data_IF_488518585284
#
_entry.id   IF_488518585284
#
_cell.length_a   1.000
_cell.length_b   1.000
_cell.length_c   1.000
_cell.angle_alpha   90.00
_cell.angle_beta   90.00
_cell.angle_gamma   90.00
#
_symmetry.space_group_name_H-M   'P 1'
#
loop_
_entity.id
_entity.type
_entity.pdbx_description
1 polymer ?
#
# COMPACT_ATOMS: atom_id res chain seq x y z
N UNK A 1 35.73 -8.08 -36.91
CA UNK A 1 34.18 -8.53 -35.70
C UNK A 1 33.98 -9.13 -34.20
N UNK A 2 35.46 -9.25 -34.10
CA UNK A 2 35.94 -9.92 -32.69
C UNK A 2 35.63 -9.11 -31.36
N UNK A 3 36.20 -7.74 -31.61
CA UNK A 3 36.12 -6.84 -30.96
C UNK A 3 34.72 -5.85 -29.85
N UNK A 4 33.34 -6.53 -30.63
CA UNK A 4 32.44 -6.61 -30.21
C UNK A 4 31.21 -7.30 -29.59
N UNK A 5 31.60 -8.60 -29.46
CA UNK A 5 31.25 -9.86 -29.66
C UNK A 5 30.18 -10.15 -28.38
N UNK A 6 30.97 -9.55 -27.27
CA UNK A 6 30.48 -8.96 -25.86
C UNK A 6 29.54 -8.55 -25.57
N UNK A 7 29.77 -6.67 -25.79
CA UNK A 7 28.57 -5.86 -25.83
C UNK A 7 27.36 -6.47 -26.54
N UNK A 8 27.51 -7.09 -27.87
CA UNK A 8 26.48 -7.66 -28.60
C UNK A 8 25.57 -8.97 -28.08
N UNK A 9 26.71 -9.82 -27.08
CA UNK A 9 25.76 -10.53 -26.11
C UNK A 9 25.44 -10.32 -25.14
N UNK A 10 26.03 -9.15 -24.16
CA UNK A 10 25.42 -8.60 -23.19
C UNK A 10 24.45 -7.85 -23.90
N UNK A 11 23.91 -7.00 -24.73
CA UNK A 11 22.17 -6.36 -24.95
C UNK A 11 21.64 -7.09 -25.82
N UNK A 12 22.34 -8.32 -26.42
CA UNK A 12 21.20 -9.84 -26.59
C UNK A 12 20.55 -10.65 -25.33
N UNK A 13 21.43 -10.73 -24.35
CA UNK A 13 20.58 -11.03 -23.26
C UNK A 13 19.78 -9.91 -22.62
N UNK A 14 20.38 -8.76 -22.31
CA UNK A 14 19.36 -7.85 -21.58
C UNK A 14 18.19 -7.57 -22.40
N UNK A 15 17.66 -8.23 -23.83
CA UNK A 15 16.56 -8.39 -24.61
C UNK A 15 15.85 -9.24 -24.13
N UNK A 16 16.72 -10.33 -23.85
CA UNK A 16 15.91 -11.68 -23.80
C UNK A 16 15.88 -12.12 -22.35
N UNK A 17 16.39 -11.04 -21.59
CA UNK A 17 16.13 -11.17 -19.82
C UNK A 17 14.59 -10.76 -19.45
N UNK A 18 13.68 -11.03 -19.13
CA UNK A 18 12.51 -10.49 -18.56
C UNK A 18 12.77 -10.87 -16.77
N UNK A 19 12.74 -10.09 -16.19
CA UNK A 19 12.60 -9.21 -14.81
C UNK A 19 11.36 -8.98 -14.10
N UNK A 20 10.92 -10.07 -12.99
CA UNK A 20 9.61 -9.99 -12.55
C UNK A 20 10.03 -9.59 -11.14
N UNK A 21 9.68 -8.06 -11.02
CA UNK A 21 9.67 -7.96 -8.93
C UNK A 21 8.57 -8.81 -8.48
N UNK A 22 9.37 -9.60 -7.65
CA UNK A 22 8.71 -10.08 -6.51
C UNK A 22 8.24 -8.79 -5.09
N UNK A 23 7.44 -8.71 -4.81
CA UNK A 23 7.38 -8.10 -3.52
C UNK A 23 7.85 -8.09 -2.40
N UNK A 24 8.75 -7.13 -1.43
CA UNK A 24 8.78 -7.68 -0.27
C UNK A 24 7.40 -7.11 0.55
N UNK A 25 7.80 -8.23 1.47
CA UNK A 25 6.46 -8.12 2.75
C UNK A 25 7.18 -7.00 3.65
N UNK A 26 6.36 -5.92 3.90
CA UNK A 26 6.60 -4.56 4.08
C UNK A 26 6.73 -4.65 5.54
N UNK A 27 7.75 -4.49 6.89
CA UNK A 27 7.33 -4.14 8.39
C UNK A 27 6.41 -3.99 8.88
N UNK A 28 5.81 -4.58 9.80
CA UNK A 28 4.59 -4.39 11.10
C UNK A 28 4.98 -3.04 12.30
N UNK A 29 4.01 -2.09 11.71
CA UNK A 29 3.76 -1.47 13.18
C UNK A 29 3.30 -2.06 14.15
N UNK A 30 3.97 -2.13 15.13
CA UNK A 30 2.90 -2.71 16.77
C UNK A 30 3.10 -1.03 17.38
N UNK A 31 1.23 -1.68 18.38
CA UNK A 31 1.97 -0.54 19.89
C UNK A 31 3.39 -0.98 21.22
N UNK A 32 2.86 -0.44 21.91
CA UNK A 32 3.77 -0.61 23.20
C UNK A 32 3.75 -2.10 23.89
N UNK A 33 2.45 -2.65 23.30
CA UNK A 33 1.71 -4.11 23.91
C UNK A 33 2.27 -5.22 23.17
N UNK A 34 2.61 -5.19 21.61
CA UNK A 34 2.65 -5.86 20.92
C UNK A 34 1.50 -6.18 19.59
N UNK A 35 0.49 -5.24 20.25
CA UNK A 35 -1.08 -5.13 19.05
C UNK A 35 -0.44 -4.69 18.14
N UNK A 36 -1.20 -4.75 16.61
CA UNK A 36 -0.95 -4.71 15.28
C UNK A 36 -1.46 -3.53 15.29
N UNK A 37 -0.65 -2.40 15.08
CA UNK A 37 -1.59 -0.92 14.27
C UNK A 37 -1.49 -1.17 12.75
N UNK A 38 -0.69 -1.66 12.24
CA UNK A 38 -0.39 -1.81 10.36
C UNK A 38 0.03 -3.16 10.52
N UNK A 39 -0.55 -3.84 9.27
CA UNK A 39 0.05 -4.98 9.06
C UNK A 39 0.09 -5.49 7.50
N UNK A 40 0.17 -6.81 6.75
CA UNK A 40 0.07 -7.04 5.64
C UNK A 40 -0.94 -8.05 5.42
N UNK A 41 -1.82 -7.95 4.73
CA UNK A 41 -2.72 -8.98 4.34
C UNK A 41 -2.31 -9.74 2.74
N UNK A 42 -1.59 -11.30 2.65
CA UNK A 42 -1.38 -11.83 1.61
C UNK A 42 -2.38 -11.56 0.46
N UNK A 43 -1.88 -11.08 -0.82
CA UNK A 43 -2.92 -10.70 -2.00
C UNK A 43 -2.45 -11.17 -3.06
N UNK A 44 -2.95 -11.36 -4.66
CA UNK A 44 -2.15 -11.80 -5.36
C UNK A 44 -2.68 -10.65 -6.35
N UNK A 45 -1.50 -10.23 -7.31
CA UNK A 45 -1.56 -9.47 -8.55
C UNK A 45 -2.16 -10.63 -10.01
N UNK A 46 -2.94 -10.32 -10.77
CA UNK A 46 -3.61 -11.04 -11.57
C UNK A 46 -3.08 -10.48 -13.21
N UNK A 47 -1.95 -10.89 -14.18
CA UNK A 47 -1.80 -10.78 -14.89
C UNK A 47 -1.74 -11.16 -16.48
N UNK A 48 -1.55 -10.71 -17.48
CA UNK A 48 -1.78 -11.36 -18.79
C UNK A 48 -0.43 -10.98 -19.69
N UNK A 49 0.07 -12.02 -20.08
CA UNK A 49 1.16 -11.92 -21.37
C UNK A 49 0.69 -12.45 -22.22
N UNK A 50 0.02 -11.44 -23.62
CA UNK A 50 -0.49 -11.31 -24.59
C UNK A 50 0.34 -12.37 -25.36
N UNK A 51 1.01 -12.58 -25.72
CA UNK A 51 1.67 -13.52 -26.68
C UNK A 51 2.00 -15.04 -26.28
N UNK A 52 1.39 -15.38 -24.81
CA UNK A 52 1.21 -16.59 -23.86
C UNK A 52 -0.05 -17.07 -24.17
N UNK A 53 -1.08 -15.79 -24.34
CA UNK A 53 -2.29 -16.54 -24.32
C UNK A 53 -3.19 -17.37 -25.62
N UNK A 54 -3.36 -18.61 -25.58
CA UNK A 54 -3.78 -19.92 -26.14
C UNK A 54 -5.12 -19.68 -27.00
N UNK A 55 -5.73 -19.39 -25.81
CA UNK A 55 -7.04 -19.20 -25.91
C UNK A 55 -7.76 -18.28 -25.68
N UNK A 56 -7.81 -16.65 -26.05
CA UNK A 56 -8.07 -15.15 -25.43
C UNK A 56 -9.40 -15.37 -25.05
N UNK A 57 -10.49 -15.77 -25.36
CA UNK A 57 -12.33 -16.24 -25.48
C UNK A 57 -12.34 -16.55 -23.98
N UNK A 58 -11.62 -17.80 -24.09
CA UNK A 58 -11.72 -18.17 -22.85
C UNK A 58 -10.88 -17.82 -21.38
N UNK A 59 -10.10 -17.25 -21.91
CA UNK A 59 -9.15 -16.46 -20.61
C UNK A 59 -9.71 -15.24 -19.84
N UNK A 60 -10.77 -14.63 -21.13
CA UNK A 60 -11.51 -13.36 -21.30
C UNK A 60 -12.63 -13.75 -20.54
N UNK A 61 -13.46 -14.45 -20.64
CA UNK A 61 -14.71 -15.15 -19.92
C UNK A 61 -14.29 -15.25 -18.59
N UNK A 62 -13.57 -16.50 -18.51
CA UNK A 62 -13.49 -16.94 -17.00
C UNK A 62 -12.55 -15.76 -16.06
N UNK A 63 -11.38 -14.97 -16.48
CA UNK A 63 -11.09 -13.89 -15.66
C UNK A 63 -12.31 -12.75 -15.28
N UNK A 64 -13.31 -12.74 -16.21
CA UNK A 64 -14.35 -11.14 -15.79
C UNK A 64 -15.00 -12.30 -14.95
N UNK A 65 -15.64 -13.62 -14.95
CA UNK A 65 -16.85 -14.17 -14.27
C UNK A 65 -15.88 -14.42 -12.61
N UNK A 66 -14.02 -14.52 -12.84
CA UNK A 66 -13.68 -14.87 -11.26
C UNK A 66 -13.26 -13.36 -10.57
N UNK A 67 -13.18 -12.44 -11.05
CA UNK A 67 -13.12 -11.52 -10.54
C UNK A 67 -13.80 -10.53 -10.56
N UNK A 68 -15.11 -10.51 -10.92
CA UNK A 68 -16.21 -9.67 -10.95
C UNK A 68 -16.05 -8.59 -11.46
N UNK A 69 -15.36 -8.79 -13.19
CA UNK A 69 -14.82 -7.24 -14.02
C UNK A 69 -15.65 -7.50 -15.28
N UNK A 70 -16.06 -6.15 -15.62
CA UNK A 70 -16.44 -6.45 -17.07
C UNK A 70 -16.01 -6.67 -18.56
N UNK A 71 -16.97 -7.52 -19.07
CA UNK A 71 -16.08 -8.59 -20.05
C UNK A 71 -15.46 -7.84 -21.04
N UNK A 72 -15.88 -6.71 -21.49
CA UNK A 72 -14.93 -5.60 -22.42
C UNK A 72 -13.57 -5.29 -21.90
N UNK A 73 -13.87 -4.73 -20.41
CA UNK A 73 -12.80 -4.11 -19.70
C UNK A 73 -11.55 -5.22 -20.05
N UNK A 74 -11.38 -6.83 -19.37
CA UNK A 74 -11.03 -7.83 -19.67
C UNK A 74 -10.19 -7.78 -20.56
N UNK A 75 -11.12 -7.91 -22.25
CA UNK A 75 -10.98 -7.87 -23.68
C UNK A 75 -9.65 -6.75 -23.90
N UNK A 76 -10.31 -5.81 -23.46
CA UNK A 76 -9.47 -4.48 -23.83
C UNK A 76 -7.76 -4.69 -23.37
N UNK A 77 -7.93 -5.20 -21.99
CA UNK A 77 -6.18 -5.57 -21.21
C UNK A 77 -6.07 -6.68 -22.09
N UNK A 78 -6.50 -7.60 -22.39
CA UNK A 78 -6.14 -9.32 -22.74
C UNK A 78 -5.41 -9.14 -24.34
N UNK A 79 -6.42 -8.78 -25.00
CA UNK A 79 -5.76 -8.15 -26.65
C UNK A 79 -4.76 -7.00 -26.76
N UNK A 80 -4.32 -6.31 -25.73
CA UNK A 80 -3.34 -5.13 -25.36
C UNK A 80 -2.24 -6.17 -26.14
N UNK A 81 -1.39 -5.78 -26.50
CA UNK A 81 -0.06 -6.42 -27.70
C UNK A 81 0.97 -5.52 -25.91
N UNK A 82 1.34 -6.44 -25.37
CA UNK A 82 2.42 -6.11 -24.28
C UNK A 82 2.72 -7.25 -23.87
N UNK A 83 3.92 -6.85 -23.04
CA UNK A 83 4.69 -8.06 -22.24
C UNK A 83 4.00 -8.57 -21.20
N UNK A 84 3.80 -7.60 -20.59
CA UNK A 84 2.61 -7.88 -19.16
C UNK A 84 1.79 -6.43 -19.07
N UNK A 85 0.27 -7.23 -18.92
CA UNK A 85 -0.60 -6.41 -18.78
C UNK A 85 -1.59 -6.71 -17.44
N UNK A 86 -1.50 -6.00 -16.32
CA UNK A 86 -2.00 -5.85 -15.29
C UNK A 86 -3.50 -5.72 -15.24
N UNK A 87 -4.39 -6.95 -15.16
CA UNK A 87 -5.70 -7.23 -14.82
C UNK A 87 -6.08 -6.40 -13.77
N UNK A 88 -5.94 -7.17 -12.82
CA UNK A 88 -6.77 -6.62 -11.54
C UNK A 88 -5.15 -7.13 -9.99
N UNK A 89 -5.41 -5.69 -9.42
CA UNK A 89 -4.34 -6.24 -8.18
C UNK A 89 -5.13 -6.23 -6.93
N UNK A 90 -4.53 -6.70 -6.12
CA UNK A 90 -5.22 -7.07 -4.44
C UNK A 90 -6.62 -8.15 -4.91
N UNK A 91 -6.30 -8.88 -5.53
CA UNK A 91 -7.29 -10.26 -5.34
C UNK A 91 -7.14 -11.07 -4.06
N UNK A 92 -7.71 -11.51 -3.61
CA UNK A 92 -8.00 -12.26 -2.39
C UNK A 92 -7.56 -13.38 -2.78
N UNK A 93 -6.70 -14.77 -1.87
CA UNK A 93 -5.89 -15.51 -1.96
C UNK A 93 -6.79 -16.57 -2.84
N UNK A 94 -8.03 -16.88 -1.99
CA UNK A 94 -9.23 -17.55 -2.63
C UNK A 94 -9.52 -17.79 -3.92
N UNK A 95 -10.01 -16.64 -4.41
CA UNK A 95 -9.75 -16.07 -5.72
C UNK A 95 -8.25 -16.41 -6.96
N UNK A 96 -7.70 -16.21 -6.40
CA UNK A 96 -6.20 -16.16 -7.08
C UNK A 96 -5.71 -17.71 -7.06
N UNK A 97 -5.69 -18.50 -6.08
CA UNK A 97 -5.53 -20.08 -5.99
C UNK A 97 -6.92 -20.49 -7.36
N UNK A 98 -8.22 -20.10 -7.41
CA UNK A 98 -9.14 -20.59 -8.09
C UNK A 98 -8.24 -20.87 -9.83
N UNK A 99 -7.72 -19.22 -10.02
CA UNK A 99 -7.39 -18.28 -11.06
C UNK A 99 -6.30 -19.48 -11.50
N UNK A 100 -5.48 -19.70 -10.36
CA UNK A 100 -4.05 -21.17 -10.78
C UNK A 100 -4.75 -22.13 -10.70
N UNK A 101 -5.41 -22.89 -10.30
CA UNK A 101 -6.01 -24.46 -10.57
C UNK A 101 -6.61 -24.58 -11.79
N UNK A 102 -7.21 -23.11 -12.39
CA UNK A 102 -7.45 -23.10 -13.82
C UNK A 102 -6.28 -23.66 -14.86
N UNK A 103 -5.25 -23.19 -14.40
CA UNK A 103 -3.88 -23.36 -15.28
C UNK A 103 -4.31 -22.43 -17.06
N UNK A 104 -4.46 -21.13 -16.89
CA UNK A 104 -4.83 -20.31 -18.37
C UNK A 104 -3.38 -20.08 -18.53
N UNK A 105 -3.23 -20.50 -20.10
CA UNK A 105 -1.94 -20.21 -20.72
C UNK A 105 -1.72 -18.95 -21.31
N UNK A 106 -0.56 -17.79 -20.34
CA UNK A 106 -0.53 -16.11 -20.64
C UNK A 106 -1.11 -15.88 -19.10
N UNK A 107 -1.67 -16.28 -18.17
CA UNK A 107 -2.21 -15.67 -17.25
C UNK A 107 -1.28 -16.33 -15.71
N UNK A 108 -1.06 -15.00 -15.34
CA UNK A 108 -0.04 -14.76 -14.22
C UNK A 108 -0.41 -14.35 -13.03
N UNK A 109 -0.27 -14.85 -11.99
CA UNK A 109 -0.79 -14.79 -10.29
C UNK A 109 0.72 -14.31 -9.65
N UNK A 110 0.78 -13.48 -9.35
CA UNK A 110 1.73 -13.24 -8.62
C UNK A 110 1.50 -12.75 -7.33
N UNK A 111 2.46 -13.26 -6.11
CA UNK A 111 2.11 -12.74 -5.08
C UNK A 111 2.38 -11.39 -4.76
N UNK A 112 1.50 -10.55 -3.85
CA UNK A 112 1.42 -9.53 -3.10
C UNK A 112 0.61 -9.33 -1.69
N UNK A 113 1.18 -7.92 -1.23
CA UNK A 113 0.90 -7.32 -0.02
C UNK A 113 -0.05 -6.67 -0.04
N UNK A 114 -0.86 -6.70 0.20
CA UNK A 114 -1.79 -5.25 0.92
C UNK A 114 -1.78 -5.17 2.16
N UNK A 115 -1.60 -3.35 2.24
CA UNK A 115 -1.23 -3.00 3.40
C UNK A 115 -2.82 -3.07 4.51
N UNK A 116 -2.79 -3.49 5.56
CA UNK A 116 -3.94 -3.68 6.55
C UNK A 116 -3.62 -2.92 8.17
N UNK A 117 -4.81 -2.32 8.55
CA UNK A 117 -5.09 -1.43 9.51
C UNK A 117 -6.16 -1.79 10.37
N UNK A 118 -6.00 -2.87 11.47
CA UNK A 118 -7.44 -3.73 12.26
C UNK A 118 -7.84 -2.70 13.19
N UNK A 119 -7.64 -1.04 12.87
CA UNK A 119 -8.33 -0.13 13.52
C UNK A 119 -8.56 0.91 12.99
N UNK A 120 -8.39 0.68 12.01
CA UNK A 120 -9.14 1.40 10.07
C UNK A 120 -8.59 2.95 10.96
N UNK A 121 -9.68 3.68 11.88
CA UNK A 121 -9.01 4.91 12.11
C UNK A 121 -8.27 5.55 13.49
N UNK A 122 -7.74 4.52 13.45
CA UNK A 122 -7.21 4.50 15.40
C UNK A 122 -5.76 5.62 14.78
N UNK A 123 -5.39 6.76 15.73
CA UNK A 123 -4.25 7.07 14.90
C UNK A 123 -3.94 7.65 13.99
N UNK A 124 -4.41 7.79 13.07
CA UNK A 124 -4.50 7.64 11.69
C UNK A 124 -3.48 8.96 11.49
N UNK A 125 -3.43 10.20 11.59
CA UNK A 125 -2.76 10.60 11.76
C UNK A 125 -1.42 10.55 12.20
N UNK A 126 -1.11 9.70 12.48
CA UNK A 126 0.58 9.30 13.37
C UNK A 126 0.28 8.30 12.44
N UNK A 127 0.26 6.88 12.71
CA UNK A 127 0.25 5.74 11.72
C UNK A 127 0.62 5.79 10.44
N UNK A 128 -0.47 7.02 9.59
CA UNK A 128 0.00 7.36 8.63
C UNK A 128 -0.56 5.82 7.37
N UNK A 129 -0.24 6.33 6.47
CA UNK A 129 -0.55 5.01 5.53
C UNK A 129 0.02 5.02 4.28
N UNK A 130 0.38 3.75 3.52
CA UNK A 130 0.89 3.80 1.99
C UNK A 130 0.15 3.85 0.83
N UNK A 131 1.34 4.07 -0.39
CA UNK A 131 0.58 4.20 -1.46
C UNK A 131 0.45 3.21 -2.48
N UNK A 132 0.46 2.94 -3.62
CA UNK A 132 -0.17 1.90 -4.59
C UNK A 132 0.96 0.80 -4.60
N UNK A 133 2.21 1.22 -4.48
CA UNK A 133 3.17 1.13 -4.58
C UNK A 133 4.38 0.65 -3.55
N UNK A 134 3.38 0.42 -2.31
CA UNK A 134 3.79 0.15 -0.93
C UNK A 134 4.76 1.04 -0.10
N UNK A 135 4.83 2.59 -0.83
CA UNK A 135 5.89 3.41 -0.35
C UNK A 135 4.97 4.30 1.06
N UNK A 136 5.29 4.56 1.63
CA UNK A 136 5.21 5.37 3.03
C UNK A 136 4.41 6.61 2.50
N UNK A 137 2.82 7.30 2.74
CA UNK A 137 2.65 8.50 1.84
C UNK A 137 2.76 9.91 3.52
N UNK A 138 2.34 9.27 4.50
CA UNK A 138 2.57 10.15 5.62
C UNK A 138 2.44 9.08 6.78
N UNK A 139 3.15 10.34 7.98
CA UNK A 139 2.68 9.54 9.57
C UNK A 139 4.14 8.64 9.48
N UNK A 140 4.37 7.56 10.35
CA UNK A 140 5.26 7.05 10.86
C UNK A 140 5.75 6.15 9.61
N UNK A 141 4.18 5.50 8.92
CA UNK A 141 4.70 4.81 7.08
C UNK A 141 5.71 5.58 6.34
N UNK A 142 5.62 6.95 6.21
CA UNK A 142 6.45 7.89 5.81
C UNK A 142 8.31 7.77 6.34
N UNK A 143 8.09 8.39 7.48
CA UNK A 143 8.98 8.73 7.92
C UNK A 143 9.95 7.00 8.31
N UNK A 144 9.59 6.24 8.18
CA UNK A 144 10.24 4.38 8.54
C UNK A 144 10.46 4.15 7.32
N UNK A 145 10.30 5.02 6.45
CA UNK A 145 9.48 3.86 5.08
C UNK A 145 11.20 2.99 4.37
N UNK A 146 12.21 3.85 4.67
CA UNK A 146 13.68 2.96 4.39
C UNK A 146 13.81 1.81 4.79
N UNK A 147 13.06 1.39 6.66
CA UNK A 147 12.85 0.58 7.48
C UNK A 147 12.11 -0.24 6.94
N UNK A 148 11.03 -0.08 7.22
CA UNK A 148 9.39 -0.68 6.48
C UNK A 148 9.40 -1.38 5.35
N UNK A 149 9.74 -0.97 4.06
CA UNK A 149 9.82 -1.33 2.84
C UNK A 149 10.23 -2.79 2.51
N UNK A 150 11.50 -2.56 3.31
CA UNK A 150 12.45 -3.87 3.13
C UNK A 150 12.97 -3.78 1.46
N UNK A 151 13.38 -5.05 1.06
CA UNK A 151 14.17 -4.95 -0.51
C UNK A 151 12.76 -6.01 -1.46
N UNK A 152 12.59 -5.17 -2.49
CA UNK A 152 12.21 -6.18 -3.66
C UNK A 152 13.12 -7.40 -3.93
N UNK A 153 12.82 -8.60 -4.02
CA UNK A 153 13.36 -9.87 -5.33
C UNK A 153 13.02 -9.86 -6.45
N UNK A 154 13.53 -10.26 -7.21
CA UNK A 154 13.46 -10.54 -8.87
C UNK A 154 13.04 -11.93 -9.23
N UNK A 155 12.57 -12.31 -10.27
CA UNK A 155 12.36 -13.69 -10.85
C UNK A 155 12.89 -13.19 -12.40
N UNK A 156 14.05 -13.60 -12.71
CA UNK A 156 14.98 -13.64 -14.01
C UNK A 156 14.22 -14.67 -14.50
N UNK A 157 13.43 -14.33 -16.01
CA UNK A 157 12.89 -15.81 -16.68
C UNK A 157 14.19 -15.26 -18.44
N UNK A 158 14.22 -15.96 -18.75
CA UNK A 158 15.04 -16.16 -20.34
C UNK A 158 13.70 -16.10 -21.47
N UNK A 159 13.71 -15.12 -22.15
CA UNK A 159 12.50 -15.14 -23.22
C UNK A 159 13.43 -15.14 -24.58
N UNK A 160 12.42 -15.73 -25.95
CA UNK A 160 12.84 -15.74 -27.09
C UNK A 160 12.65 -14.17 -27.27
N UNK A 161 13.37 -13.64 -28.67
CA UNK A 161 12.74 -12.07 -29.23
C UNK A 161 11.40 -12.11 -29.62
N UNK A 162 10.72 -13.27 -29.43
CA UNK A 162 8.98 -12.83 -29.89
C UNK A 162 8.33 -12.71 -28.03
N UNK A 163 9.54 -13.05 -27.04
CA UNK A 163 8.58 -12.64 -25.57
C UNK A 163 8.16 -13.80 -24.87
N UNK A 164 8.16 -14.99 -25.21
CA UNK A 164 8.17 -16.48 -25.21
C UNK A 164 8.92 -17.15 -24.05
N UNK A 165 8.67 -17.36 -22.57
CA UNK A 165 9.53 -18.19 -22.25
C UNK A 165 10.50 -19.41 -22.83
N UNK A 166 11.32 -19.85 -22.59
CA UNK A 166 12.21 -20.87 -22.83
C UNK A 166 12.17 -21.85 -21.64
N UNK A 167 11.15 -22.98 -22.33
CA UNK A 167 11.36 -24.00 -21.32
C UNK A 167 12.84 -24.42 -20.88
N UNK A 168 13.14 -24.84 -19.73
CA UNK A 168 14.00 -25.39 -19.19
C UNK A 168 15.24 -24.73 -19.08
N UNK A 169 15.15 -23.11 -19.44
CA UNK A 169 16.23 -22.68 -18.71
C UNK A 169 15.72 -22.36 -17.32
N UNK A 170 17.39 -22.13 -16.07
CA UNK A 170 17.18 -22.03 -15.28
C UNK A 170 16.54 -20.30 -15.23
N UNK A 171 15.16 -20.69 -14.28
CA UNK A 171 15.00 -18.97 -13.53
C UNK A 171 15.51 -18.71 -12.58
N UNK A 172 16.37 -17.33 -12.31
CA UNK A 172 17.76 -16.82 -11.56
C UNK A 172 16.34 -16.27 -10.62
N UNK A 173 16.18 -16.90 -9.77
CA UNK A 173 15.05 -16.08 -8.26
C UNK A 173 16.36 -15.68 -6.98
N UNK A 174 16.12 -13.93 -7.34
CA UNK A 174 16.15 -13.38 -6.22
C UNK A 174 14.90 -13.28 -4.85
N UNK A 175 15.21 -13.95 -4.03
CA UNK A 175 14.44 -13.66 -2.98
C UNK A 175 14.67 -12.68 -1.90
N UNK A 176 12.94 -11.94 -1.71
CA UNK A 176 12.77 -10.47 -1.21
C UNK A 176 13.40 -10.80 0.00
N UNK A 177 13.75 -9.71 0.79
CA UNK A 177 14.02 -9.18 1.90
C UNK A 177 12.80 -8.05 2.69
N UNK A 178 12.51 -9.24 3.58
CA UNK A 178 11.57 -8.27 4.40
C UNK A 178 11.76 -7.08 4.88
N UNK A 179 11.02 -5.87 4.60
CA UNK A 179 11.31 -5.16 5.68
C UNK A 179 11.37 -5.00 7.20
N UNK A 180 12.02 -4.68 8.53
CA UNK A 180 12.04 -4.75 9.66
C UNK A 180 10.68 -4.06 10.13
N UNK A 181 10.45 -4.47 11.65
CA UNK A 181 9.30 -4.40 12.25
C UNK A 181 9.23 -2.92 13.34
N UNK A 182 8.43 -2.45 12.96
CA UNK A 182 8.50 -1.14 13.93
C UNK A 182 8.02 -0.76 15.36
N UNK A 183 7.99 -0.95 16.71
CA UNK A 183 7.54 -0.67 17.76
C UNK A 183 7.24 0.33 18.25
N UNK A 184 6.21 0.89 18.67
CA UNK A 184 5.85 2.23 18.34
C UNK A 184 5.71 2.62 20.85
N UNK A 185 5.74 3.48 21.22
CA UNK A 185 4.96 3.72 22.32
C UNK A 185 3.71 4.07 22.45
N UNK A 186 2.95 4.28 21.69
CA UNK A 186 1.55 4.34 21.84
C UNK A 186 0.70 2.87 22.07
N UNK A 187 -0.09 3.01 23.13
CA UNK A 187 -0.81 2.14 23.54
C UNK A 187 -2.29 2.39 23.22
N UNK A 188 -2.38 1.11 22.28
CA UNK A 188 -3.83 1.18 21.75
C UNK A 188 -4.75 1.41 22.53
N UNK A 189 -5.13 0.81 23.68
CA UNK A 189 -6.55 0.65 25.00
C UNK A 189 -6.28 2.31 24.90
N UNK A 190 -5.36 3.13 25.80
CA UNK A 190 -5.12 4.50 26.04
C UNK A 190 -5.22 5.42 24.58
N UNK A 191 -5.24 5.26 23.76
CA UNK A 191 -5.19 5.49 21.93
C UNK A 191 -6.88 5.66 22.33
N UNK A 192 -7.05 4.97 22.37
CA UNK A 192 -8.97 4.44 21.87
C UNK A 192 -9.99 5.16 22.93
N UNK A 193 -9.61 5.29 24.42
CA UNK A 193 -10.21 5.87 25.61
C UNK A 193 -9.80 7.37 24.89
N UNK A 194 -8.82 7.86 24.91
CA UNK A 194 -8.42 9.28 24.44
C UNK A 194 -9.64 9.45 23.30
N UNK A 195 -9.31 8.80 21.83
CA UNK A 195 -10.28 9.39 20.70
C UNK A 195 -11.30 9.13 21.17
N UNK A 196 -12.39 8.40 22.38
CA UNK A 196 -13.51 8.10 22.39
C UNK A 196 -13.79 9.68 23.40
N UNK A 197 -13.14 10.05 24.47
CA UNK A 197 -13.51 10.99 24.65
C UNK A 197 -13.26 12.54 24.18
N UNK A 198 -12.03 12.73 22.93
CA UNK A 198 -12.16 13.78 22.31
C UNK A 198 -13.39 13.70 21.51
N UNK A 199 -14.01 12.75 20.70
CA UNK A 199 -15.12 13.06 20.45
C UNK A 199 -16.21 13.59 20.79
N UNK A 200 -16.21 12.98 22.22
CA UNK A 200 -17.49 13.03 23.32
C UNK A 200 -17.72 14.66 23.18
N UNK A 201 -16.17 15.56 23.43
CA UNK A 201 -15.91 16.76 23.60
C UNK A 201 -16.48 17.47 22.23
N UNK A 202 -15.71 16.71 20.86
CA UNK A 202 -15.97 17.28 20.00
C UNK A 202 -17.30 17.96 19.85
N UNK A 203 -18.33 16.33 19.65
CA UNK A 203 -19.43 16.67 19.82
C UNK A 203 -20.88 17.26 20.83
N UNK A 204 -20.13 17.27 22.19
CA UNK A 204 -20.95 17.99 23.03
C UNK A 204 -20.28 19.50 22.79
N UNK A 205 -19.16 20.13 22.50
CA UNK A 205 -19.08 21.41 22.20
C UNK A 205 -19.12 22.16 20.83
N UNK A 206 -19.82 20.95 19.64
CA UNK A 206 -19.95 21.57 18.60
C UNK A 206 -18.80 22.02 17.86
N UNK A 207 -17.22 21.63 18.21
CA UNK A 207 -16.14 22.09 17.90
C UNK A 207 -15.25 21.32 16.37
N UNK A 208 -14.65 21.97 15.76
CA UNK A 208 -14.12 21.97 14.46
C UNK A 208 -13.24 20.25 14.84
N UNK A 209 -12.45 20.48 15.62
CA UNK A 209 -11.32 19.82 15.88
C UNK A 209 -11.18 19.73 17.66
N UNK A 210 -10.37 18.47 18.08
CA UNK A 210 -10.42 18.29 19.29
C UNK A 210 -8.72 17.31 19.25
N UNK A 211 -7.76 17.84 20.17
CA UNK A 211 -6.31 17.35 20.09
C UNK A 211 -6.13 17.18 21.14
N UNK A 212 -5.55 15.54 21.65
CA UNK A 212 -5.07 15.28 22.88
C UNK A 212 -4.01 14.73 22.54
N UNK A 213 -3.11 14.72 23.16
CA UNK A 213 -1.64 14.08 23.61
C UNK A 213 -1.53 13.32 24.71
N UNK A 214 -1.21 12.42 25.50
CA UNK A 214 -0.88 12.00 26.58
C UNK A 214 0.23 11.14 26.37
N UNK A 215 1.55 11.49 27.16
CA UNK A 215 2.81 11.49 27.34
C UNK A 215 3.26 11.47 28.97
N UNK A 216 4.35 10.35 28.61
CA UNK A 216 4.63 10.20 30.45
C UNK A 216 5.76 11.05 30.44
N UNK A 217 5.67 11.96 31.56
CA UNK A 217 6.30 13.48 32.17
C UNK A 217 7.71 12.89 32.11
N UNK A 218 8.22 11.61 32.86
CA UNK A 218 9.38 11.66 32.92
C UNK A 218 10.60 10.94 32.21
N UNK A 219 9.72 10.51 30.76
CA UNK A 219 11.14 9.78 29.75
C UNK A 219 10.59 10.40 28.65
N UNK A 220 9.27 11.18 28.18
CA UNK A 220 8.86 11.59 27.31
C UNK A 220 7.93 10.88 26.44
N UNK A 221 8.12 9.31 26.65
CA UNK A 221 7.32 8.57 25.87
C UNK A 221 5.58 9.10 24.96
N UNK A 222 5.17 9.18 24.25
CA UNK A 222 3.86 9.09 23.76
C UNK A 222 3.21 8.51 23.81
N UNK A 223 1.56 7.81 24.49
CA UNK A 223 1.26 6.51 24.94
C UNK A 223 0.03 6.70 23.87
N UNK A 224 -1.12 8.41 24.04
CA UNK A 224 -1.98 8.38 22.84
C UNK A 224 -2.07 10.25 22.26
N UNK A 225 -2.07 9.86 21.04
CA UNK A 225 -1.84 11.17 20.26
C UNK A 225 -2.94 10.73 19.16
N UNK A 226 -4.53 12.04 19.69
CA UNK A 226 -5.42 12.42 18.96
C UNK A 226 -5.97 13.10 17.95
N UNK A 227 -6.29 13.12 17.06
CA UNK A 227 -6.96 14.60 16.13
C UNK A 227 -8.18 14.03 15.60
N UNK A 228 -8.92 14.60 16.77
CA UNK A 228 -10.53 14.15 16.00
C UNK A 228 -11.11 15.62 14.96
N UNK A 229 -11.66 15.18 14.54
CA UNK A 229 -11.99 14.29 13.99
C UNK A 229 -10.43 12.83 13.24
N UNK A 230 -10.82 11.94 13.32
CA UNK A 230 -9.61 11.10 12.17
C UNK A 230 -10.46 10.56 11.00
N UNK A 231 -9.64 9.89 10.31
CA UNK A 231 -9.75 9.61 9.15
C UNK A 231 -9.50 7.95 8.49
N UNK A 232 -10.56 7.05 7.97
CA UNK A 232 -10.36 6.19 7.89
C UNK A 232 -8.65 5.93 6.59
N UNK A 233 -7.77 4.63 7.09
CA UNK A 233 -6.50 4.86 6.81
C UNK A 233 -6.73 3.46 5.91
N UNK A 234 -8.08 2.66 5.29
CA UNK A 234 -8.30 1.93 4.13
C UNK A 234 -8.71 2.65 3.22
N UNK A 235 -9.23 4.00 3.92
CA UNK A 235 -9.65 5.14 2.24
C UNK A 235 -9.28 6.24 2.51
N UNK A 236 -8.40 6.56 2.71
CA UNK A 236 -7.38 7.40 2.64
C UNK A 236 -7.40 8.86 1.88
N UNK A 237 -8.13 8.70 0.69
CA UNK A 237 -8.15 9.76 -0.52
C UNK A 237 -10.11 9.69 0.01
N UNK A 238 -10.47 9.02 0.34
CA UNK A 238 -11.95 9.62 0.98
C UNK A 238 -12.40 10.95 2.19
N UNK A 239 -12.67 12.13 1.57
CA UNK A 239 -13.09 13.00 3.12
C UNK A 239 -13.74 13.02 4.29
N UNK A 240 -13.37 12.91 4.72
CA UNK A 240 -14.31 13.38 6.37
C UNK A 240 -15.85 13.46 6.07
N UNK A 241 -15.96 15.05 5.58
CA UNK A 241 -16.91 15.51 5.45
C UNK A 241 -17.23 15.46 3.54
N UNK A 242 -17.71 14.71 3.35
CA UNK A 242 -18.31 14.37 1.61
C UNK A 242 -19.61 15.45 1.55
N UNK A 243 -20.32 16.28 1.74
CA UNK A 243 -21.22 17.18 1.36
C UNK A 243 -20.36 18.09 0.17
N UNK A 244 -19.96 18.42 0.16
CA UNK A 244 -19.13 19.60 -0.54
C UNK A 244 -19.11 19.23 -2.13
N UNK A 245 -20.03 19.79 -3.17
CA UNK A 245 -19.21 20.07 -4.20
C UNK A 245 -17.76 20.62 -4.15
N UNK A 246 -16.66 19.48 -4.39
CA UNK A 246 -15.03 20.22 -4.35
C UNK A 246 -14.76 20.04 -6.11
N UNK A 247 -14.46 21.11 -6.27
CA UNK A 247 -13.03 20.73 -7.28
C UNK A 247 -11.97 19.91 -7.34
N UNK A 248 -11.44 19.10 -7.84
CA UNK A 248 -9.98 18.22 -7.89
C UNK A 248 -8.97 18.94 -7.15
N UNK A 249 -8.92 20.08 -7.48
CA UNK A 249 -7.93 21.24 -6.32
C UNK A 249 -8.20 21.17 -5.47
N UNK A 250 -9.62 21.68 -5.22
CA UNK A 250 -9.82 21.83 -3.82
C UNK A 250 -9.84 20.51 -2.93
N UNK A 251 -9.96 19.58 -3.61
CA UNK A 251 -10.57 18.05 -2.90
C UNK A 251 -9.01 17.61 -2.46
N UNK A 252 -7.96 18.13 -3.27
CA UNK A 252 -6.54 18.19 -2.78
C UNK A 252 -6.03 18.30 -1.88
N UNK A 253 -6.70 19.82 -1.59
CA UNK A 253 -6.47 21.07 -0.70
C UNK A 253 -6.96 20.70 0.68
N UNK A 254 -8.08 19.82 0.69
CA UNK A 254 -8.59 19.19 2.08
C UNK A 254 -8.54 17.72 2.37
N UNK A 255 -8.06 17.29 1.70
CA UNK A 255 -7.21 16.12 1.70
C UNK A 255 -5.97 16.27 2.54
N UNK A 256 -4.85 17.22 1.69
CA UNK A 256 -3.73 17.44 2.76
C UNK A 256 -3.71 18.18 4.08
N UNK A 257 -5.17 18.93 4.22
CA UNK A 257 -5.16 19.16 5.50
C UNK A 257 -5.70 17.72 6.55
N UNK A 258 -6.55 17.38 6.01
CA UNK A 258 -7.24 16.40 6.44
C UNK A 258 -5.99 15.24 7.24
N UNK A 259 -5.19 15.25 6.41
CA UNK A 259 -3.91 14.24 6.58
C UNK A 259 -2.64 15.37 7.53
N UNK A 260 -2.82 16.32 7.91
CA UNK A 260 -2.13 16.66 8.52
C UNK A 260 -2.27 16.93 10.42
N UNK A 261 -0.94 16.42 10.60
CA UNK A 261 -1.13 16.09 11.76
C UNK A 261 -1.05 17.32 12.83
N UNK A 262 -2.04 17.74 13.32
CA UNK A 262 -2.58 18.82 14.26
C UNK A 262 -1.75 18.85 15.42
N UNK A 263 -1.36 17.65 15.97
CA UNK A 263 -1.03 17.68 17.20
C UNK A 263 0.31 18.20 17.26
N UNK A 264 1.33 18.17 16.06
CA UNK A 264 2.45 18.71 15.75
C UNK A 264 2.16 19.97 14.88
N UNK A 265 1.88 20.35 13.95
CA UNK A 265 1.93 20.81 13.32
C UNK A 265 1.10 22.37 13.11
N UNK A 266 0.50 22.27 14.04
CA UNK A 266 -0.83 23.65 14.54
C UNK A 266 -0.42 24.46 15.73
N UNK A 267 -0.08 26.04 15.25
CA UNK A 267 0.32 26.37 16.42
C UNK A 267 -1.13 26.49 17.79
N UNK A 268 -0.68 26.45 18.44
CA UNK A 268 -1.47 26.85 20.09
C UNK A 268 -1.30 27.81 20.37
N UNK A 269 -2.83 28.43 20.78
CA UNK A 269 -3.01 29.67 21.76
C UNK A 269 -2.29 29.88 22.93
N UNK A 270 -2.34 28.91 23.04
CA UNK A 270 -1.94 28.82 24.96
C UNK A 270 -0.64 29.52 24.97
N UNK A 271 0.73 29.45 24.14
CA UNK A 271 1.97 29.13 24.09
C UNK A 271 2.04 31.06 23.51
N UNK A 272 0.92 31.98 22.77
CA UNK A 272 1.16 32.59 22.34
C UNK A 272 0.86 34.04 22.97
N UNK A 273 -0.36 33.64 23.90
CA UNK A 273 -0.93 34.57 25.32
C UNK A 273 -0.18 34.66 26.22
N UNK A 274 0.14 35.83 26.77
CA UNK A 274 1.18 36.19 28.26
C UNK A 274 0.72 35.68 29.39
N UNK A 275 1.04 34.91 29.93
CA UNK A 275 0.79 34.44 31.22
C UNK A 275 0.07 35.66 32.10
N UNK A 276 -1.43 35.21 32.86
CA UNK A 276 -1.58 36.20 33.87
C UNK A 276 -0.66 36.49 35.22
N UNK A 277 0.36 35.56 35.42
CA UNK A 277 0.72 36.06 36.27
C UNK A 277 2.21 36.62 36.08
N UNK A 278 2.36 37.35 34.99
CA UNK A 278 3.38 37.77 34.60
C UNK A 278 3.11 39.40 34.66
#
# INVERSE_FOLDING_TARGET
>A
MVAKADYYGQKAKDVQQRERAIKAKRGVIYDRNGEILAGNKPVSTISVIHNQIKEPEKVITRLSELLDLDEQEVRKRVEKVSSIERIKANVPKETSDKIREENLAGVMVDEDYKRYYPYDTLASRVIGFTGADNQGIIGLEVSYDDILQGQNGAILTMTTARGLEIDGKAEERREPVAGQNLYTSIDSNLQQFATQAAEKVREAKNAAGVRVIMMNSQNGEIYAMVNSPEFSLTKPYELVDQSKNLSEKQKNEELNKMWRNGCVSDTCLLYTSPSPRD
#
